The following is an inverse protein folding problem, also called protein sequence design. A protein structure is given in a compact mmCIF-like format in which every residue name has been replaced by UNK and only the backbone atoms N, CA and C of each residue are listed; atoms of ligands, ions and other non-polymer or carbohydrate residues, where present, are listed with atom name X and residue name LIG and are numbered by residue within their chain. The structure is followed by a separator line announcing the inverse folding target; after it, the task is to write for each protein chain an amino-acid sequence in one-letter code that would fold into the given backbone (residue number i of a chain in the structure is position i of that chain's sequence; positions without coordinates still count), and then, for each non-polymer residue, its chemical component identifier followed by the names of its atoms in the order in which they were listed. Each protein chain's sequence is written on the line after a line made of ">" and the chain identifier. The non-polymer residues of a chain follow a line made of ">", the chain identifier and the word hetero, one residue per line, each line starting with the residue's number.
data_IF_194498708216
#
_entry.id   IF_194498708216
#
_cell.length_a   1.000
_cell.length_b   1.000
_cell.length_c   1.000
_cell.angle_alpha   90.00
_cell.angle_beta   90.00
_cell.angle_gamma   90.00
#
_symmetry.space_group_name_H-M   'P 1'
#
loop_
_entity.id
_entity.type
_entity.pdbx_description
1 polymer ?
#
# COMPACT_ATOMS: atom_id res chain seq x y z
N UNK A 1 10.40 -11.75 -16.72
CA UNK A 1 9.32 -11.33 -15.93
C UNK A 1 9.82 -12.21 -14.97
N UNK A 2 10.00 -11.30 -13.30
CA UNK A 2 10.19 -12.11 -12.58
C UNK A 2 8.93 -12.71 -11.84
N UNK A 3 8.20 -13.73 -11.85
CA UNK A 3 7.12 -14.17 -11.31
C UNK A 3 6.57 -13.36 -9.74
N UNK A 4 5.55 -12.72 -9.46
CA UNK A 4 5.14 -12.34 -8.30
C UNK A 4 4.66 -13.50 -7.74
N UNK A 5 5.31 -13.42 -6.16
CA UNK A 5 4.62 -14.59 -5.45
C UNK A 5 3.13 -14.37 -5.21
N UNK A 6 2.02 -14.83 -5.24
CA UNK A 6 0.83 -15.21 -5.29
C UNK A 6 0.52 -14.78 -3.72
N UNK A 7 0.05 -14.16 -3.70
CA UNK A 7 -0.28 -13.83 -2.13
C UNK A 7 -1.97 -13.65 -2.03
N UNK A 8 -2.61 -14.58 -0.63
CA UNK A 8 -4.50 -14.48 -0.36
C UNK A 8 -4.49 -13.88 0.94
N UNK A 9 -5.46 -13.14 1.26
CA UNK A 9 -6.23 -12.53 2.84
C UNK A 9 -7.08 -13.06 2.95
N UNK A 10 -7.21 -13.47 4.13
CA UNK A 10 -8.44 -13.43 4.79
C UNK A 10 -8.76 -12.60 5.63
N UNK A 11 -10.25 -12.40 5.69
CA UNK A 11 -11.12 -11.75 6.38
C UNK A 11 -10.40 -11.48 7.93
N UNK A 12 -10.10 -10.70 8.75
CA UNK A 12 -9.74 -10.46 10.47
C UNK A 12 -10.69 -10.41 10.94
N UNK A 13 -11.77 -10.79 11.45
CA UNK A 13 -13.41 -10.66 11.88
C UNK A 13 -13.15 -9.53 12.74
N UNK A 14 -14.21 -8.74 12.95
CA UNK A 14 -13.56 -7.77 14.89
C UNK A 14 -12.74 -6.96 15.09
N UNK A 15 -11.98 -6.94 13.62
CA UNK A 15 -10.25 -6.59 13.30
C UNK A 15 -10.51 -5.24 12.46
N UNK A 16 -11.48 -4.64 12.07
CA UNK A 16 -11.77 -4.27 10.45
C UNK A 16 -10.67 -2.92 10.55
N UNK A 17 -9.97 -2.37 11.49
CA UNK A 17 -9.34 -1.54 11.22
C UNK A 17 -7.77 -2.70 11.37
N UNK A 18 -7.61 -3.69 11.20
CA UNK A 18 -6.23 -4.19 10.69
C UNK A 18 -6.54 -5.11 9.80
N UNK A 19 -7.80 -4.95 9.23
CA UNK A 19 -8.00 -6.22 8.02
C UNK A 19 -7.33 -5.86 6.53
N UNK A 20 -6.83 -6.68 6.16
CA UNK A 20 -5.96 -6.25 5.23
C UNK A 20 -7.05 -6.41 4.00
N UNK A 21 -7.75 -7.48 3.66
CA UNK A 21 -8.89 -7.30 2.95
C UNK A 21 -10.12 -6.49 3.06
N UNK A 22 -10.65 -5.76 4.03
CA UNK A 22 -11.08 -5.01 4.10
C UNK A 22 -10.91 -3.29 3.40
N UNK A 23 -9.81 -3.15 4.48
CA UNK A 23 -8.93 -2.11 4.26
C UNK A 23 -8.54 -2.14 2.23
N UNK A 24 -7.94 -3.14 1.86
CA UNK A 24 -7.74 -3.25 0.02
C UNK A 24 -8.94 -2.60 -0.55
N UNK A 25 -10.26 -3.65 -0.09
CA UNK A 25 -11.26 -3.38 -0.99
C UNK A 25 -11.88 -1.75 -0.58
N UNK A 26 -11.77 -1.50 0.87
CA UNK A 26 -12.15 -0.01 0.51
C UNK A 26 -11.50 0.89 -0.03
N UNK A 27 -10.17 0.76 -0.29
CA UNK A 27 -9.09 1.82 -0.81
C UNK A 27 -9.39 1.31 -2.28
N UNK A 28 -9.70 0.48 -2.70
CA UNK A 28 -9.71 0.22 -4.54
C UNK A 28 -11.31 0.48 -4.53
N UNK A 29 -11.98 0.72 -3.93
CA UNK A 29 -13.21 1.42 -3.86
C UNK A 29 -13.38 2.73 -3.66
N UNK A 30 -12.68 3.73 -3.27
CA UNK A 30 -12.28 5.04 -3.17
C UNK A 30 -11.34 5.60 -4.49
N UNK A 31 -10.73 4.63 -4.56
CA UNK A 31 -9.43 5.26 -5.71
C UNK A 31 -10.31 5.03 -6.69
N UNK A 32 -11.18 4.12 -7.43
CA UNK A 32 -11.54 3.69 -8.46
C UNK A 32 -11.94 4.40 -9.52
N UNK A 33 -12.04 5.93 -9.34
CA UNK A 33 -12.52 6.73 -10.90
C UNK A 33 -11.06 7.54 -10.51
N UNK A 34 -10.23 7.80 -9.85
CA UNK A 34 -8.29 7.80 -10.35
C UNK A 34 -7.63 7.21 -11.32
N UNK A 35 -8.10 5.91 -11.49
CA UNK A 35 -7.20 4.98 -12.11
C UNK A 35 -7.46 5.25 -13.68
N UNK A 36 -6.00 5.93 -14.20
CA UNK A 36 -6.14 5.32 -15.52
C UNK A 36 -6.33 4.02 -15.96
N UNK A 37 -7.01 3.50 -16.65
CA UNK A 37 -7.27 2.04 -17.13
C UNK A 37 -6.25 0.98 -17.57
N UNK A 38 -4.81 1.95 -17.68
CA UNK A 38 -3.52 1.36 -17.95
C UNK A 38 -2.30 0.94 -17.21
N UNK A 39 -3.09 1.44 -16.08
CA UNK A 39 -1.99 0.99 -14.78
C UNK A 39 -2.56 -0.02 -13.87
N UNK A 40 -1.96 -1.72 -13.53
CA UNK A 40 -2.48 -2.50 -13.01
C UNK A 40 -2.03 -2.52 -11.66
N UNK A 41 -1.16 -1.32 -11.42
CA UNK A 41 -0.44 -1.17 -9.69
C UNK A 41 -1.61 -0.79 -8.83
N UNK A 42 -1.14 -1.52 -7.82
CA UNK A 42 -2.07 -1.50 -6.91
C UNK A 42 -2.31 -0.11 -5.66
N UNK A 43 -1.32 0.46 -5.44
CA UNK A 43 -0.81 2.05 -4.99
C UNK A 43 -0.81 3.03 -6.39
N UNK A 44 -1.01 3.80 -5.98
CA UNK A 44 -1.44 5.45 -6.70
C UNK A 44 -0.93 6.45 -6.04
N UNK A 45 -0.11 7.44 -6.56
CA UNK A 45 0.26 8.35 -6.02
C UNK A 45 -1.05 9.72 -6.04
N UNK A 46 -0.62 10.17 -4.21
CA UNK A 46 -2.01 11.27 -3.99
C UNK A 46 -1.83 12.47 -4.51
N UNK A 47 -0.66 13.04 -5.79
CA UNK A 47 -0.39 13.92 -6.73
C UNK A 47 -0.72 13.76 -7.68
N UNK A 48 -2.00 14.51 -8.48
CA UNK A 48 -1.73 14.73 -9.60
C UNK A 48 -0.45 14.66 -10.89
N UNK A 49 -0.78 13.55 -11.77
CA UNK A 49 -1.59 12.79 -12.10
C UNK A 49 -1.45 11.62 -11.26
N UNK A 50 -2.72 11.10 -10.83
CA UNK A 50 -2.60 10.01 -9.84
C UNK A 50 -1.98 8.27 -10.65
N UNK A 51 -0.73 8.12 -10.90
CA UNK A 51 -0.24 7.59 -11.32
C UNK A 51 0.71 6.38 -10.79
N UNK A 52 0.79 5.33 -10.99
CA UNK A 52 1.17 3.97 -10.34
C UNK A 52 2.43 5.04 -9.52
N UNK A 53 2.83 4.31 -8.39
CA UNK A 53 4.28 4.35 -7.23
C UNK A 53 5.19 3.49 -7.27
N UNK A 54 6.55 3.60 -7.21
CA UNK A 54 7.10 2.57 -6.99
C UNK A 54 7.04 2.01 -5.72
N UNK A 55 8.27 0.91 -5.62
CA UNK A 55 8.03 0.51 -4.07
C UNK A 55 9.22 1.32 -3.23
N UNK A 56 10.30 1.90 -3.83
CA UNK A 56 10.86 2.95 -3.31
C UNK A 56 9.68 4.32 -2.72
N UNK A 57 9.07 4.71 -3.10
CA UNK A 57 8.15 5.63 -2.22
C UNK A 57 7.02 5.03 -1.24
N UNK A 58 6.63 3.68 -1.75
CA UNK A 58 5.87 2.58 -0.53
C UNK A 58 6.59 2.66 0.83
N UNK A 59 8.49 2.51 0.39
CA UNK A 59 8.90 2.18 2.02
C UNK A 59 9.62 3.15 2.63
N UNK A 60 9.09 4.33 1.49
CA UNK A 60 9.42 5.74 2.33
C UNK A 60 8.06 5.88 3.22
N UNK A 61 7.31 5.92 2.69
CA UNK A 61 5.37 6.33 3.71
C UNK A 61 5.72 4.88 4.75
N UNK A 62 5.99 3.92 4.52
CA UNK A 62 5.96 2.76 5.36
C UNK A 62 6.75 3.17 6.61
N UNK A 63 8.03 3.70 6.17
CA UNK A 63 9.24 4.26 7.39
C UNK A 63 8.77 5.47 8.17
N UNK A 64 7.75 6.57 7.05
CA UNK A 64 7.26 7.90 7.93
C UNK A 64 6.30 7.35 9.01
N UNK A 65 5.43 6.53 8.67
CA UNK A 65 4.33 6.10 8.97
C UNK A 65 4.34 5.21 10.58
N UNK A 66 5.59 4.29 10.64
CA UNK A 66 6.12 3.60 11.57
C UNK A 66 6.40 4.93 12.86
N UNK A 67 7.46 5.55 12.12
CA UNK A 67 8.03 6.87 12.86
C UNK A 67 7.32 7.61 13.63
N UNK A 68 6.24 7.84 12.85
CA UNK A 68 5.06 8.71 13.73
C UNK A 68 4.23 7.79 14.42
N UNK A 69 4.26 6.74 14.76
CA UNK A 69 3.72 5.76 15.66
C UNK A 69 4.78 5.39 16.61
N UNK A 70 6.11 6.20 16.72
CA UNK A 70 6.84 6.04 17.78
C UNK A 70 7.77 4.66 17.50
N UNK A 71 7.63 4.44 16.12
CA UNK A 71 8.23 2.85 16.36
C UNK A 71 9.89 3.63 15.72
N UNK A 72 11.00 3.11 16.08
CA UNK A 72 11.98 3.72 15.42
C UNK A 72 12.53 2.53 14.46
N UNK A 73 12.76 3.35 13.16
CA UNK A 73 13.31 2.64 11.86
C UNK A 73 14.61 2.67 11.30
N UNK A 74 15.54 3.19 12.15
CA UNK A 74 17.16 2.94 11.94
C UNK A 74 17.10 1.64 11.62
N UNK A 75 16.45 0.11 11.99
CA UNK A 75 16.90 -0.78 11.70
C UNK A 75 16.57 -1.49 10.26
N UNK A 76 15.55 -0.69 9.63
CA UNK A 76 15.17 -1.02 8.49
C UNK A 76 15.76 -0.54 7.20
N UNK A 77 17.01 0.60 7.39
CA UNK A 77 17.80 0.96 6.65
C UNK A 77 18.54 -0.46 5.84
N UNK A 78 18.90 -0.09 4.27
CA UNK A 78 20.29 -0.72 4.07
C UNK A 78 21.52 -0.81 4.56
N UNK A 79 22.27 -1.40 4.75
CA UNK A 79 23.63 -1.14 5.14
C UNK A 79 24.32 -0.07 4.24
#
# INVERSE_FOLDING_TARGET
>A
MRPQPFISFSSFEGHENLCIYSLLKHYLHVTKDLRVSSDDSLFISFARPHRAIGSQLISRWLRSSLEECGVRTECFAPP
#
